data_IF_038650876371
#
_entry.id   IF_038650876371
#
_cell.length_a   1.000
_cell.length_b   1.000
_cell.length_c   1.000
_cell.angle_alpha   90.00
_cell.angle_beta   90.00
_cell.angle_gamma   90.00
#
_symmetry.space_group_name_H-M   'P 1'
#
loop_
_entity.id
_entity.type
_entity.pdbx_description
1 polymer ?
#
# COMPACT_ATOMS: atom_id res chain seq x y z
N UNK A 1 8.57 21.50 10.79
CA UNK A 1 8.34 20.34 12.10
C UNK A 1 8.95 18.88 11.23
N UNK A 2 10.02 18.28 12.19
CA UNK A 2 10.58 16.96 11.27
C UNK A 2 9.57 16.32 10.96
N UNK A 3 9.54 15.72 9.61
CA UNK A 3 8.49 14.67 8.83
C UNK A 3 8.73 13.55 9.91
N UNK A 4 7.55 13.27 10.61
CA UNK A 4 6.94 11.55 11.36
C UNK A 4 6.71 10.65 10.16
N UNK A 5 6.61 10.99 9.18
CA UNK A 5 6.21 10.20 7.92
C UNK A 5 6.85 10.54 6.62
N UNK A 6 7.44 9.23 6.11
CA UNK A 6 8.10 9.32 4.85
C UNK A 6 6.93 8.73 4.14
N UNK A 7 6.93 8.95 2.72
CA UNK A 7 5.70 7.83 1.89
C UNK A 7 6.68 7.82 0.85
N UNK A 8 6.46 6.61 0.04
CA UNK A 8 7.44 6.15 -0.76
C UNK A 8 6.25 5.32 -1.94
N UNK A 9 6.17 6.59 -3.04
CA UNK A 9 5.33 6.01 -3.84
C UNK A 9 5.58 5.92 -5.55
N UNK A 10 5.23 6.12 -6.46
CA UNK A 10 5.88 5.63 -7.75
C UNK A 10 4.91 4.50 -8.58
N UNK A 11 5.07 4.28 -9.64
CA UNK A 11 4.59 2.78 -10.56
C UNK A 11 5.42 1.96 -10.16
N UNK A 12 4.80 0.54 -10.34
CA UNK A 12 5.35 -1.35 -10.13
C UNK A 12 6.85 -1.56 -11.31
N UNK A 13 7.29 -1.32 -10.52
CA UNK A 13 8.92 -1.82 -11.26
C UNK A 13 9.63 -0.41 -10.79
N UNK A 14 9.68 0.82 -10.76
CA UNK A 14 10.33 1.85 -10.64
C UNK A 14 11.12 1.90 -9.38
N UNK A 15 11.58 0.54 -8.73
CA UNK A 15 12.41 0.82 -7.15
C UNK A 15 12.05 1.31 -6.23
N UNK A 16 10.71 1.09 -5.99
CA UNK A 16 10.21 1.82 -4.34
C UNK A 16 11.17 1.42 -3.64
N UNK A 17 10.68 0.26 -3.45
CA UNK A 17 11.29 -1.06 -2.19
C UNK A 17 12.69 -0.97 -1.72
N UNK A 18 13.59 -0.87 -2.90
CA UNK A 18 14.90 0.18 -2.88
C UNK A 18 15.31 1.50 -3.10
N UNK A 19 14.07 2.22 -2.72
CA UNK A 19 13.97 3.93 -2.24
C UNK A 19 14.12 3.79 -1.11
N UNK A 20 12.84 2.96 0.04
CA UNK A 20 12.49 2.90 1.18
C UNK A 20 13.65 2.18 1.68
N UNK A 21 14.06 1.45 1.72
CA UNK A 21 15.42 0.61 2.22
C UNK A 21 16.25 1.94 2.18
N UNK A 22 16.79 2.65 1.18
CA UNK A 22 18.13 3.54 1.09
C UNK A 22 17.51 4.56 2.33
N UNK A 23 16.16 5.17 1.82
CA UNK A 23 15.81 6.24 2.64
C UNK A 23 15.18 6.25 4.76
N UNK A 24 15.31 4.79 4.85
CA UNK A 24 15.65 4.12 5.89
C UNK A 24 16.30 3.96 6.40
N UNK A 25 17.97 3.35 5.35
CA UNK A 25 19.23 3.56 6.03
C UNK A 25 19.90 5.05 6.41
N UNK A 26 19.40 6.12 5.17
CA UNK A 26 20.31 7.28 5.76
C UNK A 26 19.02 7.82 6.80
N UNK A 27 17.79 7.68 6.95
CA UNK A 27 17.74 8.38 8.86
C UNK A 27 18.37 7.73 9.68
N UNK A 28 18.95 6.25 9.46
CA UNK A 28 19.32 5.45 10.94
C UNK A 28 21.21 6.30 10.61
N UNK A 29 21.32 6.46 9.64
CA UNK A 29 22.87 7.02 9.53
C UNK A 29 22.74 8.85 10.20
N UNK A 30 21.43 9.59 10.04
CA UNK A 30 20.99 10.79 10.52
C UNK A 30 20.83 10.64 12.05
N UNK A 31 20.66 9.53 12.78
CA UNK A 31 20.25 9.54 14.32
C UNK A 31 18.97 9.61 14.25
N UNK A 32 18.08 9.35 13.58
CA UNK A 32 16.91 9.20 13.45
C UNK A 32 15.93 7.85 13.75
N UNK A 33 15.16 7.68 15.41
CA UNK A 33 14.70 6.57 14.82
C UNK A 33 13.70 6.13 13.94
N UNK A 34 13.93 5.35 12.76
CA UNK A 34 12.84 5.15 12.47
C UNK A 34 12.41 3.23 12.00
N UNK A 35 11.01 3.26 11.53
CA UNK A 35 10.83 1.87 10.96
C UNK A 35 10.21 2.11 9.73
N UNK A 36 10.80 1.22 8.77
CA UNK A 36 10.44 0.54 7.72
C UNK A 36 9.36 -0.59 7.71
N UNK A 37 8.05 -0.03 6.58
CA UNK A 37 7.07 -0.87 6.61
C UNK A 37 6.80 -1.43 5.28
N UNK A 38 7.46 -2.74 4.69
CA UNK A 38 7.05 -2.91 2.77
C UNK A 38 6.23 -2.91 2.23
N UNK A 39 5.70 -3.30 1.42
CA UNK A 39 4.10 -4.11 0.76
C UNK A 39 4.51 -5.01 1.24
N UNK A 40 3.05 -5.36 1.58
CA UNK A 40 2.96 -7.25 1.94
C UNK A 40 2.95 -7.46 3.48
N UNK A 41 3.88 -6.46 4.43
CA UNK A 41 4.44 -6.66 5.89
C UNK A 41 2.56 -6.51 6.33
N UNK A 42 2.61 -7.99 6.89
CA UNK A 42 1.32 -8.39 7.52
C UNK A 42 0.67 -7.66 8.68
N UNK A 43 2.13 -6.77 9.33
CA UNK A 43 2.40 -6.00 10.41
C UNK A 43 2.21 -4.38 10.50
N UNK A 44 1.89 -4.28 9.13
CA UNK A 44 1.83 -2.66 8.78
C UNK A 44 0.50 -1.94 9.43
N UNK A 45 1.18 -0.98 10.16
CA UNK A 45 0.39 0.01 11.35
C UNK A 45 -0.90 0.53 10.61
N UNK A 46 -0.58 0.78 9.32
CA UNK A 46 -1.70 2.28 8.71
C UNK A 46 -2.09 0.97 7.33
N UNK A 47 -2.50 -0.18 7.05
CA UNK A 47 -2.68 -1.11 6.29
C UNK A 47 -3.37 -2.66 6.69
N UNK A 48 -4.01 -3.50 5.58
CA UNK A 48 -4.49 -4.48 5.82
C UNK A 48 -3.99 -5.60 5.01
N UNK A 49 -2.60 -6.15 4.88
CA UNK A 49 -2.72 -6.90 4.06
C UNK A 49 -2.94 -8.24 4.80
N UNK A 50 -4.04 -9.41 3.90
CA UNK A 50 -4.39 -10.72 4.65
C UNK A 50 -5.46 -10.64 6.29
N UNK A 51 -6.02 -9.03 5.70
CA UNK A 51 -7.08 -8.75 7.02
C UNK A 51 -8.41 -9.14 6.19
N UNK A 52 -9.52 -9.94 7.07
CA UNK A 52 -11.06 -10.00 6.84
C UNK A 52 -11.54 -9.27 7.47
N UNK A 53 -12.29 -8.61 6.85
CA UNK A 53 -13.64 -7.72 7.93
C UNK A 53 -14.88 -8.44 7.98
N UNK A 54 -15.65 -9.08 9.27
CA UNK A 54 -16.77 -9.38 9.36
C UNK A 54 -17.68 -8.23 9.83
N UNK A 55 -19.18 -8.28 9.79
CA UNK A 55 -20.39 -7.85 10.31
C UNK A 55 -20.55 -8.65 11.47
N UNK A 56 -21.42 -8.96 12.12
CA UNK A 56 -21.49 -9.43 13.13
C UNK A 56 -22.84 -10.72 12.75
N UNK A 57 -23.28 -10.82 11.75
CA UNK A 57 -23.88 -11.78 11.20
C UNK A 57 -22.94 -13.17 10.61
N UNK A 58 -22.01 -12.32 9.01
CA UNK A 58 -21.17 -12.90 8.63
C UNK A 58 -20.27 -13.49 9.45
N UNK A 59 -19.88 -13.14 10.54
CA UNK A 59 -18.97 -13.78 11.60
C UNK A 59 -19.57 -14.99 12.35
N UNK A 60 -21.13 -15.08 13.04
CA UNK A 60 -21.46 -15.74 13.51
C UNK A 60 -21.53 -16.95 12.41
N UNK A 61 -22.26 -16.45 11.11
CA UNK A 61 -22.00 -17.62 9.78
C UNK A 61 -20.55 -18.18 9.46
N UNK A 62 -19.72 -17.66 9.58
CA UNK A 62 -18.53 -18.52 9.24
C UNK A 62 -18.46 -19.18 10.61
N UNK A 63 -18.63 -19.11 11.56
CA UNK A 63 -18.59 -19.99 12.86
C UNK A 63 -19.23 -21.25 12.97
N UNK A 64 -20.72 -21.34 12.60
CA UNK A 64 -21.30 -22.43 12.15
C UNK A 64 -21.13 -22.96 11.00
N UNK A 65 -20.82 -22.57 9.76
CA UNK A 65 -20.28 -23.51 8.71
C UNK A 65 -18.45 -23.98 8.77
N UNK A 66 -17.65 -23.44 9.98
CA UNK A 66 -16.60 -23.87 10.40
C UNK A 66 -16.54 -24.22 11.81
N UNK A 67 -17.44 -25.08 12.41
CA UNK A 67 -17.61 -25.40 13.44
C UNK A 67 -16.51 -25.75 14.56
N UNK A 68 -15.69 -26.81 13.74
CA UNK A 68 -14.71 -27.47 13.71
C UNK A 68 -13.18 -26.24 14.00
N UNK A 69 -13.15 -25.25 14.00
CA UNK A 69 -12.74 -23.98 13.93
C UNK A 69 -12.95 -23.06 14.28
N UNK A 70 -13.86 -22.85 14.60
CA UNK A 70 -14.44 -21.63 16.05
C UNK A 70 -13.95 -20.83 17.07
N UNK A 71 -13.28 -22.46 18.10
CA UNK A 71 -12.14 -22.04 19.01
C UNK A 71 -11.27 -21.52 18.86
N UNK A 72 -10.53 -21.50 17.41
CA UNK A 72 -9.32 -20.98 17.22
C UNK A 72 -9.84 -19.78 16.00
N UNK A 73 -10.60 -19.59 15.41
CA UNK A 73 -11.66 -17.93 15.01
C UNK A 73 -11.62 -17.26 16.36
N UNK A 74 -12.37 -17.55 17.26
CA UNK A 74 -12.58 -16.88 18.31
C UNK A 74 -11.08 -16.15 19.18
N UNK A 75 -9.97 -17.30 19.39
CA UNK A 75 -8.89 -16.47 19.92
C UNK A 75 -8.48 -15.45 19.20
N UNK A 76 -8.55 -15.53 17.79
CA UNK A 76 -7.48 -14.81 16.87
C UNK A 76 -8.35 -13.79 16.03
N UNK A 77 -9.72 -13.37 16.10
CA UNK A 77 -10.24 -12.27 16.01
C UNK A 77 -10.27 -11.42 17.07
N UNK A 78 -10.40 -10.34 16.01
CA UNK A 78 -10.18 -8.86 17.28
C UNK A 78 -11.64 -8.10 16.60
N UNK A 79 -11.86 -7.69 18.00
CA UNK A 79 -13.52 -7.07 17.51
C UNK A 79 -12.97 -5.11 18.09
N UNK A 80 -13.67 -4.86 16.91
CA UNK A 80 -13.75 -3.56 17.22
C UNK A 80 -14.64 -2.57 16.66
N UNK A 81 -15.27 -2.05 17.72
CA UNK A 81 -17.12 -1.41 17.54
C UNK A 81 -17.97 -2.97 16.64
N UNK A 82 -18.88 -2.62 15.93
CA UNK A 82 -19.54 -3.68 15.50
C UNK A 82 -18.85 -4.86 14.35
N UNK A 83 -17.62 -4.26 13.98
CA UNK A 83 -17.07 -5.44 13.23
C UNK A 83 -15.79 -6.11 14.02
N UNK A 84 -15.77 -7.12 13.17
CA UNK A 84 -14.61 -8.91 13.61
C UNK A 84 -13.40 -8.25 12.06
N UNK A 85 -12.17 -8.35 13.15
CA UNK A 85 -10.97 -8.54 12.27
C UNK A 85 -10.32 -9.79 12.41
N UNK A 86 -9.76 -10.63 11.36
CA UNK A 86 -8.75 -11.43 11.17
C UNK A 86 -7.87 -11.50 10.36
N UNK A 87 -6.78 -11.52 11.15
CA UNK A 87 -5.51 -11.29 10.63
C UNK A 87 -4.98 -13.07 9.50
N UNK A 88 -6.16 -13.77 8.88
CA UNK A 88 -6.19 -14.99 8.22
C UNK A 88 -4.59 -15.35 7.69
N UNK A 89 -3.82 -14.21 6.67
CA UNK A 89 -2.49 -14.57 6.45
C UNK A 89 -1.59 -14.98 7.59
N UNK A 90 -1.76 -13.90 8.40
CA UNK A 90 -0.57 -14.46 9.93
C UNK A 90 -0.92 -15.85 10.32
N UNK A 91 -2.29 -15.72 10.50
CA UNK A 91 -2.55 -17.65 11.14
C UNK A 91 -2.28 -18.48 9.90
N UNK A 92 -2.30 -18.47 8.55
CA UNK A 92 -1.39 -19.33 7.74
C UNK A 92 -0.06 -19.12 7.45
N UNK A 93 0.68 -18.71 8.34
CA UNK A 93 2.04 -18.48 8.38
C UNK A 93 2.63 -19.01 9.86
N UNK A 94 1.51 -19.67 10.77
CA UNK A 94 1.86 -19.65 12.02
C UNK A 94 2.28 -21.22 12.66
N UNK A 95 3.34 -21.44 12.75
CA UNK A 95 3.71 -23.38 12.78
C UNK A 95 2.62 -23.78 13.64
N UNK A 96 2.20 -25.20 12.85
CA UNK A 96 1.65 -26.16 13.65
C UNK A 96 -0.17 -25.64 13.24
N UNK A 97 -0.41 -24.80 12.72
CA UNK A 97 -2.40 -23.91 12.03
C UNK A 97 -2.10 -24.84 10.43
N UNK A 98 -3.12 -25.39 10.76
CA UNK A 98 -3.67 -26.21 9.38
C UNK A 98 -5.06 -25.46 8.93
N UNK A 99 -5.14 -25.03 8.12
CA UNK A 99 -6.61 -24.58 7.48
C UNK A 99 -6.93 -24.70 6.38
N UNK A 100 -8.19 -25.64 6.43
CA UNK A 100 -8.19 -25.78 4.67
C UNK A 100 -8.85 -25.19 4.15
N UNK A 101 -8.87 -25.08 2.79
CA UNK A 101 -8.84 -24.27 1.72
C UNK A 101 -10.22 -23.55 1.64
N UNK A 102 -10.83 -24.64 1.85
CA UNK A 102 -12.50 -24.04 1.87
C UNK A 102 -12.86 -23.05 3.21
N UNK A 103 -12.32 -22.92 4.38
CA UNK A 103 -12.63 -22.09 5.20
C UNK A 103 -11.58 -20.32 4.58
N UNK A 104 -10.49 -20.40 3.92
CA UNK A 104 -9.38 -19.77 3.50
C UNK A 104 -10.23 -18.94 1.95
N UNK A 105 -11.02 -19.96 1.39
CA UNK A 105 -11.37 -19.47 0.42
C UNK A 105 -12.84 -18.44 0.89
N UNK A 106 -13.65 -19.02 2.41
CA UNK A 106 -14.83 -18.41 2.77
C UNK A 106 -14.42 -16.96 3.52
N UNK A 107 -13.35 -17.04 4.23
CA UNK A 107 -12.67 -15.70 4.78
C UNK A 107 -12.25 -14.42 3.78
N UNK A 108 -11.23 -15.17 2.74
CA UNK A 108 -11.04 -14.06 1.93
C UNK A 108 -12.31 -13.77 1.23
N UNK A 109 -13.37 -13.67 0.62
CA UNK A 109 -14.62 -12.99 0.04
C UNK A 109 -14.67 -11.59 1.06
N UNK A 110 -13.86 -11.97 2.52
CA UNK A 110 -14.09 -10.85 3.76
C UNK A 110 -13.09 -10.05 3.54
N UNK A 111 -12.17 -10.15 2.60
CA UNK A 111 -10.65 -9.35 3.02
C UNK A 111 -10.98 -7.84 2.52
N UNK A 112 -10.42 -7.35 3.08
CA UNK A 112 -10.37 -5.78 3.00
C UNK A 112 -10.62 -5.38 1.51
N UNK A 113 -9.47 -5.89 0.72
CA UNK A 113 -9.21 -5.22 -0.17
C UNK A 113 -10.24 -5.86 -1.78
N UNK A 114 -11.17 -6.56 -0.79
CA UNK A 114 -12.30 -7.54 -1.82
C UNK A 114 -13.34 -7.25 -1.28
N UNK A 115 -13.70 -6.13 -0.42
CA UNK A 115 -14.83 -5.60 -0.27
C UNK A 115 -14.94 -4.53 -1.05
N UNK A 116 -16.36 -4.14 -1.50
CA UNK A 116 -16.77 -2.62 -2.43
C UNK A 116 -16.29 -1.62 -1.52
N UNK A 117 -16.04 -1.03 -2.91
CA UNK A 117 -15.12 0.35 -3.00
C UNK A 117 -15.01 1.39 -1.44
N UNK A 118 -16.40 1.64 -1.41
CA UNK A 118 -16.88 2.54 -0.40
C UNK A 118 -16.82 1.19 0.84
N UNK A 119 -16.98 0.33 0.95
CA UNK A 119 -16.34 -0.04 2.73
C UNK A 119 -15.34 -0.47 2.78
N UNK A 120 -14.23 -0.49 1.81
CA UNK A 120 -12.67 -0.58 2.20
C UNK A 120 -12.28 0.34 2.40
N UNK A 121 -12.68 1.22 1.93
CA UNK A 121 -12.38 3.25 1.98
C UNK A 121 -12.58 3.52 3.55
N UNK A 122 -13.88 3.27 3.61
CA UNK A 122 -14.11 3.23 5.43
C UNK A 122 -12.70 2.56 6.56
N UNK A 123 -12.45 0.87 5.86
CA UNK A 123 -11.69 0.47 6.82
C UNK A 123 -10.54 0.90 6.85
N UNK A 124 -9.91 1.12 5.23
CA UNK A 124 -8.64 1.88 5.22
C UNK A 124 -8.52 3.03 5.95
N UNK A 125 -9.16 3.95 6.29
CA UNK A 125 -9.62 5.39 6.59
C UNK A 125 -9.54 5.21 8.03
N UNK A 126 -9.99 4.18 8.47
CA UNK A 126 -10.10 3.56 10.07
C UNK A 126 -8.61 3.51 10.90
N UNK A 127 -8.09 2.53 9.96
CA UNK A 127 -6.56 2.25 10.37
C UNK A 127 -5.54 3.26 10.14
N UNK A 128 -5.34 4.07 9.17
CA UNK A 128 -5.24 5.31 9.05
C UNK A 128 -5.17 6.24 9.75
N UNK A 129 -6.50 6.18 10.65
CA UNK A 129 -6.86 7.13 11.66
C UNK A 129 -6.12 6.80 12.93
N UNK A 130 -6.22 5.49 13.11
CA UNK A 130 -5.18 4.63 14.29
C UNK A 130 -4.33 4.71 14.34
N UNK A 131 -3.50 4.84 13.35
CA UNK A 131 -2.39 4.81 13.48
C UNK A 131 -1.09 6.06 13.12
N UNK A 132 -1.82 7.74 12.58
CA UNK A 132 -1.66 8.81 13.05
C UNK A 132 -2.11 9.22 14.46
N UNK A 133 -2.98 8.87 15.04
CA UNK A 133 -3.01 8.91 16.12
C UNK A 133 -2.26 8.49 17.27
N UNK A 134 -1.73 7.22 16.95
CA UNK A 134 -0.60 6.44 17.78
C UNK A 134 0.69 7.31 17.85
N UNK A 135 0.81 7.96 16.30
CA UNK A 135 2.50 7.93 15.90
C UNK A 135 2.44 9.24 16.29
N UNK A 136 1.68 10.47 16.38
CA UNK A 136 1.54 11.80 16.78
C UNK A 136 2.41 11.70 18.05
N UNK A 137 2.51 11.08 19.26
CA UNK A 137 3.16 11.46 20.26
C UNK A 137 4.42 10.48 20.56
N UNK A 138 4.41 9.25 20.04
CA UNK A 138 5.47 8.71 19.06
C UNK A 138 7.07 9.36 18.75
N UNK A 139 7.73 8.78 19.42
CA UNK A 139 9.12 9.02 18.61
C UNK A 139 9.89 8.87 17.27
N UNK A 140 9.03 7.68 16.67
CA UNK A 140 9.77 7.39 15.63
C UNK A 140 9.25 7.58 14.51
N UNK A 141 10.34 8.20 13.44
CA UNK A 141 9.80 8.52 11.69
C UNK A 141 9.42 7.02 11.23
N UNK A 142 8.38 6.98 10.36
CA UNK A 142 7.79 5.74 9.84
C UNK A 142 8.04 5.91 8.22
N UNK A 143 8.92 4.76 7.87
CA UNK A 143 9.26 4.95 6.10
C UNK A 143 7.92 4.04 5.74
N UNK A 144 7.35 3.95 4.97
CA UNK A 144 5.91 3.61 4.12
C UNK A 144 6.15 2.73 2.44
N UNK A 145 6.34 2.23 2.45
CA UNK A 145 6.71 1.87 0.94
C UNK A 145 4.98 1.21 0.17
N UNK A 146 4.62 1.76 -0.47
CA UNK A 146 3.19 1.58 -0.45
C UNK A 146 2.36 1.88 0.00
N UNK A 147 1.47 2.52 -0.02
CA UNK A 147 -0.29 2.27 0.37
C UNK A 147 -1.05 3.37 0.13
N UNK A 148 -0.29 4.28 -0.30
CA UNK A 148 -0.64 6.17 0.50
C UNK A 148 -1.38 6.27 -1.26
N UNK A 149 -0.79 6.49 -2.03
CA UNK A 149 -1.38 6.69 -3.27
C UNK A 149 -1.99 4.85 -4.15
N UNK A 150 -0.56 4.06 -4.50
CA UNK A 150 -0.20 3.01 -4.72
C UNK A 150 -1.75 2.04 -5.03
N UNK A 151 -2.53 2.08 -3.34
CA UNK A 151 -3.42 1.46 -2.94
C UNK A 151 -4.20 1.88 -3.60
N UNK A 152 -5.01 3.06 -3.32
CA UNK A 152 -5.57 3.70 -3.39
C UNK A 152 -6.30 3.74 -4.96
N UNK A 153 -5.02 4.00 -5.61
CA UNK A 153 -4.98 3.86 -7.14
C UNK A 153 -5.81 2.72 -7.63
N UNK A 154 -4.61 1.59 -7.39
CA UNK A 154 -5.08 0.04 -7.10
C UNK A 154 -6.28 -0.42 -7.25
N UNK A 155 -7.07 -0.62 -5.63
CA UNK A 155 -8.57 -0.72 -5.53
C UNK A 155 -9.47 0.33 -6.27
N UNK A 156 -9.16 1.33 -6.40
CA UNK A 156 -10.38 2.24 -7.06
C UNK A 156 -10.02 1.69 -8.57
N UNK A 157 -9.17 2.50 -9.27
CA UNK A 157 -9.36 2.35 -10.71
C UNK A 157 -8.75 1.15 -11.09
N UNK A 158 -8.35 0.31 -10.72
CA UNK A 158 -7.80 -1.30 -11.66
C UNK A 158 -8.67 -2.11 -11.07
N UNK A 159 -9.13 -1.95 -10.10
CA UNK A 159 -9.91 -3.44 -9.34
C UNK A 159 -11.87 -2.76 -9.79
N UNK A 160 -12.05 -1.67 -9.51
CA UNK A 160 -13.31 -1.00 -9.43
C UNK A 160 -13.48 -0.54 -10.66
N UNK A 161 -12.79 0.24 -11.58
CA UNK A 161 -13.29 0.92 -12.45
C UNK A 161 -13.62 2.61 -12.02
N UNK A 162 -13.18 2.81 -10.60
CA UNK A 162 -13.72 4.37 -10.51
C UNK A 162 -13.31 5.02 -10.92
N UNK A 163 -14.36 6.76 -10.96
CA UNK A 163 -13.85 7.43 -11.41
C UNK A 163 -12.15 8.22 -10.76
N UNK A 164 -11.51 9.10 -11.51
CA UNK A 164 -10.53 9.64 -11.26
C UNK A 164 -11.01 10.67 -9.76
N UNK A 165 -12.28 11.07 -10.02
CA UNK A 165 -12.57 11.81 -8.76
C UNK A 165 -12.43 11.39 -7.35
N UNK A 166 -13.00 9.87 -7.62
CA UNK A 166 -13.38 9.03 -6.79
C UNK A 166 -11.94 8.95 -5.64
N UNK A 167 -11.06 8.23 -6.73
CA UNK A 167 -9.63 7.96 -6.67
C UNK A 167 -9.05 9.50 -5.59
N UNK A 168 -8.98 10.30 -6.55
CA UNK A 168 -8.37 11.20 -5.66
C UNK A 168 -8.73 11.96 -4.89
N UNK A 169 -10.06 11.91 -4.39
CA UNK A 169 -10.85 11.82 -3.08
C UNK A 169 -10.56 11.25 -1.88
N UNK A 170 -9.61 9.96 -2.42
CA UNK A 170 -9.50 8.71 -1.80
C UNK A 170 -8.13 9.39 -0.57
N UNK A 171 -7.11 9.44 -1.97
CA UNK A 171 -5.72 10.16 -1.53
C UNK A 171 -5.84 10.94 -0.69
N UNK A 172 -6.77 12.07 -0.88
CA UNK A 172 -6.74 13.81 -0.07
C UNK A 172 -7.15 12.88 0.99
N UNK A 173 -8.15 11.97 1.11
CA UNK A 173 -8.55 12.09 3.33
C UNK A 173 -7.69 11.21 3.39
N UNK A 174 -6.57 10.35 2.78
CA UNK A 174 -5.42 9.78 3.30
C UNK A 174 -4.41 10.89 3.76
N UNK A 175 -4.32 11.96 3.00
CA UNK A 175 -3.38 13.11 3.32
C UNK A 175 -3.94 13.85 4.65
N UNK A 176 -4.73 14.34 4.71
CA UNK A 176 -5.66 14.93 5.65
C UNK A 176 -5.77 14.43 6.91
N UNK A 177 -5.47 12.89 7.01
CA UNK A 177 -5.40 12.18 8.15
C UNK A 177 -4.17 11.91 8.80
N UNK A 178 -2.91 12.31 7.71
CA UNK A 178 -2.19 12.13 8.64
C UNK A 178 -1.38 13.85 8.88
N UNK A 179 -1.94 14.51 8.52
CA UNK A 179 -0.99 15.65 7.59
C UNK A 179 -0.50 16.14 9.16
N UNK A 180 -1.23 16.27 10.12
CA UNK A 180 -0.55 16.31 12.11
C UNK A 180 1.15 15.75 11.70
N UNK A 181 1.25 14.29 11.11
CA UNK A 181 2.53 13.44 11.36
C UNK A 181 3.68 14.45 10.49
N UNK A 182 3.34 15.77 9.52
CA UNK A 182 3.85 16.31 8.48
C UNK A 182 4.91 15.37 7.67
N UNK A 183 3.66 14.73 7.03
CA UNK A 183 4.56 13.71 6.09
C UNK A 183 5.31 14.25 4.97
N UNK A 184 6.61 13.77 4.22
CA UNK A 184 7.08 13.88 3.20
C UNK A 184 6.73 12.70 1.99
N UNK A 185 6.25 13.17 1.15
CA UNK A 185 6.30 12.25 0.01
C UNK A 185 7.17 11.91 -1.13
N UNK A 186 8.05 11.29 -1.33
CA UNK A 186 8.99 10.54 -2.43
C UNK A 186 8.22 9.89 -3.28
N UNK A 187 8.40 10.85 -4.62
CA UNK A 187 7.59 9.82 -5.40
C UNK A 187 8.90 9.43 -6.56
N UNK A 188 8.74 7.99 -6.84
CA UNK A 188 9.90 7.15 -7.39
C UNK A 188 9.89 7.50 -9.16
N UNK A 189 10.19 8.02 -9.66
CA UNK A 189 9.49 8.32 -11.13
C UNK A 189 10.78 7.51 -12.37
N UNK A 190 10.32 7.27 -13.25
CA UNK A 190 11.55 6.99 -14.28
C UNK A 190 11.14 7.25 -16.04
N UNK A 191 11.96 7.96 -16.74
CA UNK A 191 11.64 8.31 -17.77
C UNK A 191 10.68 7.37 -19.20
N UNK A 192 11.45 6.26 -18.93
CA UNK A 192 10.75 5.31 -19.86
C UNK A 192 9.86 3.83 -18.58
N UNK A 193 8.72 4.19 -19.25
CA UNK A 193 7.74 3.15 -18.08
C UNK A 193 8.23 1.46 -18.66
N UNK A 194 7.90 2.04 -19.86
CA UNK A 194 7.68 0.85 -21.14
C UNK A 194 9.38 -0.57 -20.50
N UNK A 195 10.52 0.39 -20.57
CA UNK A 195 11.57 -0.33 -19.93
C UNK A 195 11.42 -0.59 -19.00
N UNK A 196 11.04 0.06 -18.08
CA UNK A 196 10.85 -0.24 -16.38
C UNK A 196 9.99 -1.38 -16.25
N UNK A 197 9.06 -1.45 -16.62
CA UNK A 197 8.00 -2.54 -16.48
C UNK A 197 8.25 -3.87 -16.95
N UNK A 198 8.94 -3.68 -18.18
CA UNK A 198 9.38 -5.05 -18.85
C UNK A 198 11.17 -5.49 -18.54
N UNK A 199 11.38 -4.69 -18.08
CA UNK A 199 12.77 -5.27 -16.44
C UNK A 199 12.14 -6.23 -15.66
N UNK A 200 10.99 -5.35 -15.34
CA UNK A 200 10.80 -6.11 -14.03
C UNK A 200 10.20 -7.26 -14.06
N UNK A 201 9.28 -7.57 -15.46
CA UNK A 201 8.80 -8.96 -15.90
C UNK A 201 9.79 -9.40 -15.89
N UNK A 202 11.10 -9.39 -16.65
CA UNK A 202 11.92 -10.32 -16.93
C UNK A 202 12.65 -11.09 -15.49
N UNK A 203 12.81 -9.82 -14.51
CA UNK A 203 13.21 -10.11 -13.30
C UNK A 203 12.86 -10.93 -12.41
N UNK A 204 11.74 -11.14 -12.48
CA UNK A 204 10.55 -11.63 -11.66
C UNK A 204 10.13 -13.00 -12.00
N UNK A 205 10.18 -13.56 -11.16
CA UNK A 205 9.23 -15.22 -11.37
C UNK A 205 8.00 -15.07 -12.30
N UNK A 206 8.03 -16.15 -13.02
CA UNK A 206 6.77 -15.73 -14.34
C UNK A 206 5.53 -15.72 -13.91
N UNK A 207 5.01 -16.22 -12.41
CA UNK A 207 3.85 -16.32 -11.83
C UNK A 207 3.32 -14.84 -11.33
N UNK A 208 4.47 -13.98 -10.85
CA UNK A 208 4.40 -12.76 -10.26
C UNK A 208 3.50 -11.58 -12.14
N UNK A 209 4.14 -12.12 -13.08
CA UNK A 209 3.84 -11.17 -14.46
C UNK A 209 2.40 -11.55 -14.83
N UNK A 210 2.28 -13.21 -14.73
CA UNK A 210 1.05 -13.25 -14.89
C UNK A 210 -0.18 -12.93 -14.19
N UNK A 211 0.16 -13.09 -12.84
CA UNK A 211 -1.44 -12.81 -11.81
C UNK A 211 -0.88 -10.71 -12.11
N UNK A 212 -0.33 -10.10 -12.16
CA UNK A 212 -0.24 -9.15 -12.39
C UNK A 212 -0.73 -8.43 -13.59
N UNK A 213 -0.82 -9.19 -14.82
CA UNK A 213 -1.60 -9.21 -15.94
C UNK A 213 -2.86 -9.04 -16.13
N UNK A 214 -2.94 -10.62 -15.33
CA UNK A 214 -4.33 -10.65 -15.13
C UNK A 214 -4.96 -9.49 -14.37
N UNK A 215 -4.52 -9.50 -13.02
CA UNK A 215 -5.28 -8.37 -12.23
C UNK A 215 -5.42 -6.87 -12.48
N UNK A 216 -4.59 -6.54 -13.86
CA UNK A 216 -4.49 -5.21 -14.27
C UNK A 216 -5.67 -5.35 -16.11
N UNK A 217 -5.92 -5.77 -16.15
CA UNK A 217 -6.84 -6.07 -17.71
C UNK A 217 -7.87 -7.00 -17.66
N UNK A 218 -8.11 -7.81 -16.15
CA UNK A 218 -9.43 -8.57 -16.66
C UNK A 218 -10.74 -8.11 -15.59
N UNK A 219 -10.33 -6.65 -14.82
CA UNK A 219 -11.02 -6.12 -14.41
C UNK A 219 -11.25 -4.36 -14.50
N UNK A 220 -12.03 -3.67 -14.07
CA UNK A 220 -12.13 -2.55 -13.80
C UNK A 220 -11.21 -1.89 -15.16
N UNK A 221 -11.07 -0.90 -14.75
CA UNK A 221 -10.32 0.03 -16.44
C UNK A 221 -10.11 -0.66 -17.43
N UNK A 222 -8.78 -1.86 -16.68
CA UNK A 222 -8.34 -2.86 -17.82
C UNK A 222 -9.58 -3.26 -18.60
N UNK A 223 -10.30 -4.11 -18.33
CA UNK A 223 -11.71 -4.62 -18.46
C UNK A 223 -12.05 -3.55 -19.55
N UNK A 224 -12.79 -2.67 -18.81
CA UNK A 224 -13.55 -1.60 -19.11
C UNK A 224 -12.91 -0.43 -20.75
N UNK A 225 -11.42 -1.19 -21.01
CA UNK A 225 -11.12 -0.74 -22.01
C UNK A 225 -10.98 -1.94 -23.03
N UNK A 226 -10.96 -2.55 -23.09
CA UNK A 226 -10.77 -4.07 -23.22
C UNK A 226 -9.20 -4.46 -23.53
N UNK A 227 -8.42 -4.01 -22.15
CA UNK A 227 -7.03 -3.92 -22.56
C UNK A 227 -6.82 -5.55 -22.08
N UNK A 228 -5.38 -6.52 -23.07
CA UNK A 228 -5.45 -7.66 -22.87
C UNK A 228 -3.87 -7.38 -22.93
N UNK A 229 -3.20 -8.28 -22.08
CA UNK A 229 -2.04 -9.31 -21.52
C UNK A 229 -0.88 -7.91 -21.72
N UNK A 230 0.24 -8.14 -21.92
CA UNK A 230 1.56 -6.94 -21.50
C UNK A 230 1.30 -6.16 -22.08
N UNK A 231 0.44 -5.39 -23.29
CA UNK A 231 0.39 -4.39 -23.91
C UNK A 231 -0.35 -3.59 -23.35
N UNK A 232 -1.51 -4.56 -22.74
CA UNK A 232 -2.85 -4.19 -22.76
C UNK A 232 -2.41 -3.95 -21.03
N UNK A 233 -1.55 -3.94 -20.25
CA UNK A 233 -1.20 -3.58 -18.99
C UNK A 233 -0.42 -2.33 -19.31
N UNK A 234 0.68 -1.92 -19.91
CA UNK A 234 1.40 -0.99 -20.63
C UNK A 234 0.49 -0.07 -20.67
N UNK A 235 -0.89 0.12 -21.50
CA UNK A 235 -1.65 1.18 -21.34
C UNK A 235 -2.26 1.59 -20.38
N UNK A 236 -2.48 0.52 -19.08
CA UNK A 236 -3.37 0.57 -18.12
C UNK A 236 -2.24 1.33 -16.99
N UNK A 237 -1.18 1.32 -17.18
CA UNK A 237 -0.22 1.63 -16.32
C UNK A 237 0.25 3.31 -16.45
N UNK A 238 0.13 3.32 -18.13
CA UNK A 238 0.00 4.78 -18.77
C UNK A 238 -1.06 5.97 -18.18
N UNK A 239 -2.13 5.03 -17.82
CA UNK A 239 -3.45 5.73 -17.67
C UNK A 239 -3.31 6.15 -16.03
N UNK A 240 -2.29 4.98 -15.40
CA UNK A 240 -2.13 5.00 -13.92
C UNK A 240 -1.51 6.45 -13.47
N UNK A 241 0.06 6.27 -14.55
CA UNK A 241 0.82 7.29 -14.29
C UNK A 241 0.22 8.97 -14.62
N UNK A 242 -1.01 9.06 -15.95
CA UNK A 242 -1.07 10.26 -15.78
C UNK A 242 -2.02 10.63 -14.51
N UNK A 243 -3.19 9.62 -13.71
CA UNK A 243 -3.92 9.63 -12.91
C UNK A 243 -2.70 10.39 -11.47
N UNK A 244 -1.49 9.44 -11.20
CA UNK A 244 -0.42 9.60 -10.10
C UNK A 244 -0.07 11.01 -10.57
N UNK A 245 -0.05 11.22 -11.67
CA UNK A 245 0.55 12.73 -11.94
C UNK A 245 -0.25 13.92 -11.40
N UNK A 246 -1.25 13.49 -12.06
CA UNK A 246 -2.50 14.42 -10.79
C UNK A 246 -3.11 14.78 -9.76
N UNK A 247 -2.87 13.72 -9.40
CA UNK A 247 -2.54 13.18 -7.65
C UNK A 247 -1.22 14.02 -7.37
N UNK A 248 -0.21 13.84 -7.43
CA UNK A 248 1.00 14.41 -7.05
C UNK A 248 0.84 15.96 -6.81
N UNK A 249 0.84 16.44 -8.23
CA UNK A 249 0.31 18.00 -8.30
C UNK A 249 -0.49 18.72 -7.54
N UNK A 250 -1.93 17.90 -6.86
CA UNK A 250 -2.73 18.44 -6.30
C UNK A 250 -2.75 17.91 -4.55
N UNK A 251 -1.56 16.91 -4.31
CA UNK A 251 -1.75 16.93 -3.04
C UNK A 251 -0.82 18.45 -2.27
N UNK A 252 -1.14 18.42 -1.48
CA UNK A 252 -0.45 20.36 -0.18
C UNK A 252 0.71 19.29 0.43
N UNK A 253 0.90 18.47 0.92
CA UNK A 253 1.92 17.86 1.32
C UNK A 253 3.47 17.78 1.13
N UNK A 254 3.99 17.54 1.90
CA UNK A 254 5.44 18.46 1.64
C UNK A 254 5.73 16.91 0.43
N UNK A 255 6.50 17.38 -0.70
CA UNK A 255 6.68 16.11 -2.32
C UNK A 255 8.13 16.52 -2.48
N UNK A 256 8.93 15.54 -3.12
CA UNK A 256 9.77 15.31 -4.17
C UNK A 256 9.78 14.19 -5.00
N UNK A 257 10.16 14.71 -6.04
CA UNK A 257 10.39 13.52 -7.52
C UNK A 257 11.70 13.05 -6.96
N UNK A 258 11.59 11.56 -7.54
CA UNK A 258 13.24 11.28 -7.25
C UNK A 258 13.59 9.82 -8.38
N UNK A 259 14.15 10.59 -9.00
CA UNK A 259 14.35 9.65 -10.69
C UNK A 259 15.38 8.85 -10.91
N UNK A 260 15.20 7.27 -11.23
CA UNK A 260 15.88 6.23 -10.85
C UNK A 260 16.44 5.44 -12.12
N UNK A 261 15.95 7.14 -13.26
CA UNK A 261 16.02 5.79 -14.53
C UNK A 261 17.43 5.37 -15.01
N UNK A 262 18.73 6.13 -14.43
CA UNK A 262 20.54 5.85 -14.30
C UNK A 262 20.28 4.45 -13.57
N UNK A 263 19.58 3.97 -12.57
CA UNK A 263 20.26 2.77 -12.09
C UNK A 263 21.71 2.54 -11.54
N UNK A 264 21.93 3.73 -11.26
CA UNK A 264 22.85 4.59 -10.22
C UNK A 264 22.67 4.36 -9.20
N UNK A 265 22.72 3.46 -7.77
CA UNK A 265 22.70 3.34 -6.56
C UNK A 265 23.56 4.72 -6.11
N UNK A 266 24.55 5.03 -6.27
CA UNK A 266 25.40 5.76 -5.58
C UNK A 266 25.08 7.06 -5.65
N UNK A 267 25.04 7.31 -7.21
CA UNK A 267 24.16 8.72 -7.44
C UNK A 267 22.75 8.59 -6.95
N UNK A 268 22.01 8.22 -6.67
CA UNK A 268 20.98 7.96 -6.50
C UNK A 268 20.82 8.20 -4.88
N UNK A 269 21.56 7.30 -4.40
CA UNK A 269 21.57 7.33 -2.62
C UNK A 269 22.14 8.95 -2.26
N UNK A 270 23.37 9.45 -3.04
CA UNK A 270 23.46 11.01 -2.91
C UNK A 270 22.30 12.05 -2.83
N UNK A 271 21.68 11.98 -4.16
CA UNK A 271 20.55 12.45 -4.54
C UNK A 271 18.88 12.09 -3.09
N UNK A 272 18.87 11.24 -2.87
CA UNK A 272 18.62 11.14 -1.14
C UNK A 272 18.42 11.69 0.15
N UNK A 273 20.05 11.82 0.36
CA UNK A 273 20.93 12.40 1.47
C UNK A 273 20.54 13.67 1.69
N UNK A 274 20.79 14.26 0.28
CA UNK A 274 20.36 15.73 -0.14
C UNK A 274 18.71 16.51 0.11
N UNK A 275 17.91 15.39 -0.37
CA UNK A 275 16.62 15.71 0.15
C UNK A 275 16.25 15.47 1.62
N UNK A 276 16.96 14.35 1.88
CA UNK A 276 16.37 14.22 3.47
C UNK A 276 16.92 14.81 4.47
N UNK A 277 17.99 15.21 3.99
CA UNK A 277 19.09 16.60 4.90
C UNK A 277 17.84 18.11 4.51
N UNK A 278 17.36 18.15 3.74
CA UNK A 278 17.10 19.50 3.78
C UNK A 278 15.48 19.31 4.31
N UNK A 279 14.72 18.47 4.57
CA UNK A 279 13.62 18.06 5.06
C UNK A 279 13.71 17.69 6.85
N UNK A 280 14.89 16.86 7.21
CA UNK A 280 14.94 16.58 8.67
C UNK A 280 15.96 17.51 9.88
N UNK A 281 16.19 18.05 9.10
CA UNK A 281 17.52 19.17 9.28
C UNK A 281 17.04 20.60 10.00
N UNK A 282 15.88 21.13 9.12
CA UNK A 282 15.18 22.42 9.66
C UNK A 282 14.18 22.56 11.18
N UNK A 283 15.41 21.47 11.70
CA UNK A 283 14.51 21.09 13.42
C UNK A 283 15.20 21.63 14.28
N UNK A 284 16.98 21.83 13.73
CA UNK A 284 18.07 22.62 14.88
C UNK A 284 17.93 23.85 15.00
N UNK A 285 17.27 24.65 14.42
CA UNK A 285 16.92 26.09 14.61
C UNK A 285 16.16 26.49 15.19
#
# INVERSE_FOLDING_TARGET
>A
MQPKLVLIEGLPGFGKTTTAQLVHDILIDMNINTQLFLEGNLDHPADYDGVACFGEYEYQELLRDHAEFSDLLRTRLMKHGNHYFLEYRKLMNEDGVSIPKELIDNIFQYDIYELPLDQNRVRIMEKWELFAKHSLHGTDTYVFDCCFIQNPVTIGMIKYGATNEVVMSYVKQLASIVEQLNPLLLYVDQDDLDHSFRKAVKERPAVWSAGFIEYYTSQGFGLDHAYHGLEGTLQVLKARRELEETIYNDLSIAKEKVNNSSYDVDAYKQRLVKILAAHFSESMS
#
